data_IF_676886071972
#
_entry.id   IF_676886071972
#
_cell.length_a   1.000
_cell.length_b   1.000
_cell.length_c   1.000
_cell.angle_alpha   90.00
_cell.angle_beta   90.00
_cell.angle_gamma   90.00
#
_symmetry.space_group_name_H-M   'P 1'
#
loop_
_entity.id
_entity.type
_entity.pdbx_description
1 polymer ?
#
# COMPACT_ATOMS: atom_id res chain seq x y z
N UNK A 1 13.85 -58.63 36.15
CA UNK A 1 12.90 -57.63 35.66
C UNK A 1 14.11 -56.35 35.93
N UNK A 2 14.24 -56.08 34.75
CA UNK A 2 14.93 -54.65 34.33
C UNK A 2 14.25 -54.28 32.81
N UNK A 3 13.50 -53.23 32.73
CA UNK A 3 13.29 -52.26 31.66
C UNK A 3 14.38 -51.26 30.78
N UNK A 4 15.16 -51.52 30.03
CA UNK A 4 15.84 -50.35 29.53
C UNK A 4 14.82 -48.97 29.29
N UNK A 5 15.16 -48.38 29.14
CA UNK A 5 14.31 -47.13 28.92
C UNK A 5 15.06 -46.01 27.55
N UNK A 6 14.29 -46.51 26.45
CA UNK A 6 14.73 -46.14 24.89
C UNK A 6 14.88 -44.22 24.92
N UNK A 7 15.63 -44.07 25.42
CA UNK A 7 15.71 -42.64 25.12
C UNK A 7 15.68 -42.09 23.59
N UNK A 8 14.37 -41.65 23.09
CA UNK A 8 14.00 -40.77 21.62
C UNK A 8 14.67 -39.66 21.43
N UNK A 9 15.61 -39.02 20.44
CA UNK A 9 16.36 -38.07 20.25
C UNK A 9 15.37 -37.36 20.38
N UNK A 10 15.44 -35.71 21.11
CA UNK A 10 14.43 -34.60 20.80
C UNK A 10 14.92 -34.19 18.80
N UNK A 11 13.58 -34.15 18.47
CA UNK A 11 13.95 -32.89 17.09
C UNK A 11 15.17 -31.79 17.16
N UNK A 12 16.23 -32.05 16.27
CA UNK A 12 16.63 -30.29 16.14
C UNK A 12 15.99 -29.14 15.80
N UNK A 13 15.65 -28.56 16.32
CA UNK A 13 15.21 -27.43 16.11
C UNK A 13 16.04 -26.58 15.05
N UNK A 14 14.92 -26.33 13.95
CA UNK A 14 15.11 -25.42 13.00
C UNK A 14 15.90 -24.56 12.66
N UNK A 15 16.65 -24.25 12.10
CA UNK A 15 17.43 -23.07 12.14
C UNK A 15 16.89 -21.85 11.41
N UNK A 16 16.34 -20.88 11.34
CA UNK A 16 15.47 -19.67 11.34
C UNK A 16 16.48 -19.70 9.78
N UNK A 17 15.29 -18.84 8.63
CA UNK A 17 16.12 -18.61 7.79
C UNK A 17 17.28 -17.48 8.12
N UNK A 18 18.14 -17.17 7.17
CA UNK A 18 19.18 -15.97 7.49
C UNK A 18 18.46 -15.27 6.61
N UNK A 19 17.98 -13.76 7.40
CA UNK A 19 17.29 -12.53 6.76
C UNK A 19 18.71 -12.09 5.32
N UNK A 20 17.71 -11.67 4.24
CA UNK A 20 18.58 -11.86 3.49
C UNK A 20 18.90 -10.23 3.26
N UNK A 21 20.21 -10.37 2.27
CA UNK A 21 21.34 -8.94 2.38
C UNK A 21 20.45 -8.03 2.06
N UNK A 22 20.83 -6.94 2.63
CA UNK A 22 20.18 -5.64 1.73
C UNK A 22 20.79 -5.31 0.06
N UNK A 23 19.53 -5.23 -0.54
CA UNK A 23 19.80 -4.73 -2.04
C UNK A 23 19.34 -5.96 -2.78
N UNK A 24 19.88 -7.37 -1.98
CA UNK A 24 19.59 -8.36 -2.55
C UNK A 24 18.17 -8.93 -3.61
N UNK A 25 17.43 -8.15 -3.39
CA UNK A 25 15.82 -7.44 -4.73
C UNK A 25 15.67 -6.19 -4.80
N UNK A 26 14.90 -6.21 -6.08
CA UNK A 26 15.09 -4.63 -6.24
C UNK A 26 15.98 -3.62 -7.47
N UNK A 27 15.58 -2.79 -7.36
CA UNK A 27 16.27 -1.87 -8.43
C UNK A 27 16.83 -0.76 -7.52
N UNK A 28 17.94 -0.30 -8.35
CA UNK A 28 18.74 0.73 -7.30
C UNK A 28 17.87 2.20 -7.42
N UNK A 29 17.88 2.83 -6.22
CA UNK A 29 17.01 4.00 -6.24
C UNK A 29 17.63 5.46 -7.38
N UNK A 30 17.90 5.46 -8.46
CA UNK A 30 18.57 6.11 -9.50
C UNK A 30 17.61 5.60 -10.80
N UNK A 31 17.56 3.89 -10.31
CA UNK A 31 16.41 3.38 -11.47
C UNK A 31 14.67 3.71 -11.46
N UNK A 32 14.58 4.17 -10.19
CA UNK A 32 13.55 4.53 -9.44
C UNK A 32 13.00 5.88 -10.22
N UNK A 33 13.73 6.46 -11.00
CA UNK A 33 13.22 8.08 -11.69
C UNK A 33 11.89 7.62 -12.83
N UNK A 34 11.42 8.53 -12.99
CA UNK A 34 10.39 8.07 -13.98
C UNK A 34 9.89 10.07 -13.90
N UNK A 35 9.84 10.50 -15.20
CA UNK A 35 9.16 11.45 -15.61
C UNK A 35 7.31 11.46 -15.85
N UNK A 36 6.91 12.42 -15.02
CA UNK A 36 5.68 12.68 -14.99
C UNK A 36 4.67 12.50 -16.73
N UNK A 37 5.86 13.24 -17.43
CA UNK A 37 5.50 13.30 -18.65
C UNK A 37 5.17 11.75 -19.31
N UNK A 38 5.78 10.52 -19.05
CA UNK A 38 6.22 9.64 -19.64
C UNK A 38 5.00 9.05 -20.23
N UNK A 39 5.52 8.18 -21.55
CA UNK A 39 3.85 7.63 -22.02
C UNK A 39 3.61 6.35 -21.53
N UNK A 40 4.34 5.49 -20.54
CA UNK A 40 4.02 4.53 -19.38
C UNK A 40 3.22 4.91 -18.52
N UNK A 41 2.63 5.97 -18.20
CA UNK A 41 1.58 6.49 -17.47
C UNK A 41 0.83 6.82 -18.28
N UNK A 42 0.61 7.05 -19.30
CA UNK A 42 -0.18 7.79 -19.88
C UNK A 42 -2.15 7.48 -19.59
N UNK A 43 -2.41 6.21 -19.78
CA UNK A 43 -3.63 5.56 -19.29
C UNK A 43 -3.67 5.91 -17.84
N UNK A 44 -2.82 5.90 -16.76
CA UNK A 44 -3.35 5.79 -15.58
C UNK A 44 -3.53 7.83 -15.43
N UNK A 45 -3.11 8.69 -15.88
CA UNK A 45 -2.82 10.32 -16.07
C UNK A 45 -4.26 10.71 -16.25
N UNK A 46 -4.24 10.09 -17.58
CA UNK A 46 -6.06 10.41 -18.26
C UNK A 46 -6.56 9.85 -17.22
N UNK A 47 -6.68 8.94 -17.04
CA UNK A 47 -7.85 8.93 -15.98
C UNK A 47 -8.22 9.37 -14.88
N UNK A 48 -6.97 10.00 -14.03
CA UNK A 48 -6.88 10.66 -12.95
C UNK A 48 -7.17 12.20 -13.46
N UNK A 49 -7.41 13.29 -14.86
CA UNK A 49 -7.64 13.90 -15.22
C UNK A 49 -9.10 13.89 -15.11
N UNK A 50 -9.98 12.70 -16.17
CA UNK A 50 -10.76 12.77 -16.21
C UNK A 50 -12.13 12.39 -14.92
N UNK A 51 -11.30 12.18 -13.94
CA UNK A 51 -11.99 11.70 -12.35
C UNK A 51 -11.42 13.06 -11.82
N UNK A 52 -10.92 13.85 -12.53
CA UNK A 52 -11.13 15.45 -12.12
C UNK A 52 -9.84 15.85 -10.87
N UNK A 53 -8.95 14.70 -11.05
CA UNK A 53 -7.73 14.81 -10.10
C UNK A 53 -6.35 15.22 -10.61
N UNK A 54 -5.46 15.03 -10.18
CA UNK A 54 -3.77 16.20 -10.49
C UNK A 54 -2.62 14.71 -10.40
N UNK A 55 -1.93 14.49 -11.34
CA UNK A 55 -0.57 13.89 -11.20
C UNK A 55 0.12 15.10 -10.57
N UNK A 56 1.01 14.52 -9.37
CA UNK A 56 2.09 15.48 -9.03
C UNK A 56 3.03 14.61 -8.83
N UNK A 57 3.66 12.98 -9.17
CA UNK A 57 4.85 13.09 -9.75
C UNK A 57 4.55 11.26 -10.26
N UNK A 58 5.50 11.03 -10.69
CA UNK A 58 5.53 9.82 -10.91
C UNK A 58 7.23 8.54 -10.76
N UNK A 59 7.10 7.40 -10.41
CA UNK A 59 8.19 7.04 -9.88
C UNK A 59 8.40 5.50 -10.59
N UNK A 60 9.37 4.67 -10.61
CA UNK A 60 9.23 3.16 -10.55
C UNK A 60 9.38 2.55 -9.04
N UNK A 61 8.48 1.82 -8.85
CA UNK A 61 8.58 1.15 -7.53
C UNK A 61 9.36 0.19 -7.33
N UNK A 62 10.60 0.43 -6.04
CA UNK A 62 11.73 -0.21 -5.76
C UNK A 62 11.98 -1.52 -6.27
N UNK A 63 11.07 -2.13 -5.93
CA UNK A 63 10.96 -3.96 -5.69
C UNK A 63 11.00 -4.43 -7.49
N UNK A 64 10.42 -3.91 -8.38
CA UNK A 64 10.05 -4.70 -9.21
C UNK A 64 10.16 -3.47 -10.71
N UNK A 65 10.02 -2.49 -10.47
CA UNK A 65 10.34 -1.28 -11.57
C UNK A 65 8.90 -1.01 -11.88
N UNK A 66 7.54 -1.27 -11.72
CA UNK A 66 6.47 -0.76 -12.26
C UNK A 66 6.34 0.59 -12.23
N UNK A 67 5.65 1.65 -13.21
CA UNK A 67 5.54 2.48 -13.14
C UNK A 67 4.77 3.44 -12.08
N UNK A 68 4.48 4.43 -11.24
CA UNK A 68 3.94 4.59 -10.25
C UNK A 68 3.73 5.88 -10.29
N UNK A 69 1.87 6.38 -9.85
CA UNK A 69 1.95 7.88 -9.62
C UNK A 69 1.65 8.24 -8.39
N UNK A 70 2.05 9.34 -7.78
CA UNK A 70 1.64 10.44 -6.92
C UNK A 70 0.76 11.23 -7.26
N UNK A 71 -0.75 11.18 -6.74
CA UNK A 71 -1.54 11.83 -7.39
C UNK A 71 -2.46 12.95 -6.08
N UNK A 72 -3.30 13.70 -6.41
CA UNK A 72 -4.14 14.50 -5.66
C UNK A 72 -5.69 13.62 -6.07
N UNK A 73 -6.46 13.28 -5.74
CA UNK A 73 -8.05 12.94 -5.85
C UNK A 73 -8.64 13.37 -5.23
N UNK A 74 -9.91 13.74 -6.12
CA UNK A 74 -10.99 13.94 -5.60
C UNK A 74 -11.44 12.85 -4.50
N UNK A 75 -11.53 13.02 -2.99
CA UNK A 75 -12.20 12.07 -2.19
C UNK A 75 -13.12 11.17 -2.51
N UNK A 76 -14.51 11.91 -3.37
CA UNK A 76 -15.56 11.02 -3.59
C UNK A 76 -15.50 10.46 -4.78
N UNK A 77 -13.99 10.25 -5.57
CA UNK A 77 -14.03 9.28 -6.31
C UNK A 77 -13.08 8.20 -6.27
N UNK A 78 -13.09 8.22 -4.74
CA UNK A 78 -11.96 6.76 -4.11
C UNK A 78 -13.03 6.14 -3.44
N UNK A 79 -13.17 4.47 -3.94
CA UNK A 79 -13.99 4.13 -2.91
C UNK A 79 -13.23 2.66 -2.22
N UNK A 80 -13.80 2.17 -0.96
CA UNK A 80 -13.00 0.47 -0.59
C UNK A 80 -13.42 -0.27 -1.90
N UNK A 81 -12.33 -1.64 -1.79
CA UNK A 81 -12.99 -2.64 -2.92
C UNK A 81 -13.51 -3.43 -2.31
N UNK A 82 -15.15 -4.13 -3.03
CA UNK A 82 -16.04 -4.54 -2.58
C UNK A 82 -16.17 -5.79 -1.42
N UNK A 83 -14.22 -6.26 -1.27
CA UNK A 83 -14.48 -7.52 -0.13
C UNK A 83 -13.66 -6.94 0.71
N UNK A 84 -13.81 -5.84 1.23
CA UNK A 84 -13.12 -4.92 2.63
C UNK A 84 -13.90 -5.33 3.89
N UNK A 85 -12.96 -6.15 4.75
CA UNK A 85 -13.93 -6.48 6.26
C UNK A 85 -14.67 -5.04 6.89
N UNK A 86 -15.40 -5.18 7.46
CA UNK A 86 -16.05 -3.70 8.35
C UNK A 86 -15.35 -3.19 9.19
N UNK A 87 -15.41 -1.62 9.30
CA UNK A 87 -14.61 -1.26 10.19
C UNK A 87 -15.28 -0.58 11.49
N UNK A 88 -14.01 -1.04 12.46
CA UNK A 88 -14.29 -0.25 13.68
C UNK A 88 -15.06 0.86 14.17
N UNK A 89 -15.47 1.75 14.24
CA UNK A 89 -15.78 3.04 14.32
C UNK A 89 -14.53 4.57 15.14
N UNK A 90 -14.06 3.30 16.47
CA UNK A 90 -13.47 3.58 17.87
C UNK A 90 -12.06 3.94 17.02
N UNK A 91 -11.88 3.22 16.00
CA UNK A 91 -10.40 3.05 15.03
C UNK A 91 -10.06 4.63 14.22
N UNK A 92 -11.59 4.55 13.54
CA UNK A 92 -11.83 6.11 12.76
C UNK A 92 -11.93 6.87 13.54
N UNK A 93 -12.60 7.23 14.52
CA UNK A 93 -12.39 8.65 15.29
C UNK A 93 -11.65 8.77 15.79
N UNK A 94 -10.49 8.16 15.85
CA UNK A 94 -9.16 8.30 16.91
C UNK A 94 -8.08 8.81 15.83
N UNK A 95 -8.23 8.35 14.20
CA UNK A 95 -7.59 8.59 13.22
C UNK A 95 -7.75 10.15 12.88
N UNK A 96 -9.49 10.31 13.10
CA UNK A 96 -9.97 11.50 12.34
C UNK A 96 -9.28 13.08 12.98
N UNK A 97 -9.49 12.97 14.41
CA UNK A 97 -9.10 13.60 15.58
C UNK A 97 -7.46 13.77 15.83
N UNK A 98 -6.37 13.05 14.84
CA UNK A 98 -5.22 12.89 14.74
C UNK A 98 -4.99 13.85 13.57
N UNK A 99 -5.74 13.67 12.64
CA UNK A 99 -5.39 14.52 11.20
C UNK A 99 -5.74 15.65 11.91
N UNK A 100 -6.87 16.43 12.08
CA UNK A 100 -6.94 17.53 12.43
C UNK A 100 -6.34 17.97 12.98
N UNK A 101 -5.89 17.40 14.05
CA UNK A 101 -4.95 18.14 15.52
C UNK A 101 -3.23 17.92 14.93
N UNK A 102 -3.15 17.38 13.55
CA UNK A 102 -2.15 17.83 13.03
C UNK A 102 -1.77 18.94 11.89
N UNK A 103 -2.73 19.10 11.03
CA UNK A 103 -3.01 19.46 9.88
C UNK A 103 -2.50 18.57 8.42
N UNK A 104 -2.27 17.37 8.68
CA UNK A 104 -1.66 16.29 8.45
C UNK A 104 -1.83 15.31 7.73
N UNK A 105 -1.93 14.51 6.55
CA UNK A 105 -2.61 13.95 5.77
C UNK A 105 -0.83 12.59 5.48
N UNK A 106 -0.31 12.61 6.38
CA UNK A 106 0.98 11.58 6.16
C UNK A 106 1.15 10.62 5.63
N UNK A 107 -0.09 9.64 5.26
CA UNK A 107 0.09 8.44 4.50
C UNK A 107 -1.03 8.28 3.22
N UNK A 108 -0.60 9.00 2.71
CA UNK A 108 -1.55 8.40 0.76
C UNK A 108 -1.74 6.84 1.01
N UNK A 109 -2.83 6.92 0.63
CA UNK A 109 -3.66 5.78 -0.03
C UNK A 109 -3.11 5.00 -0.93
N UNK A 110 -3.22 3.44 -0.90
CA UNK A 110 -3.07 3.21 -2.07
C UNK A 110 -4.72 3.28 -2.87
N UNK A 111 -4.43 4.14 -4.20
CA UNK A 111 -5.55 3.58 -5.23
C UNK A 111 -4.96 2.95 -6.79
N UNK A 112 -5.85 2.07 -7.01
CA UNK A 112 -6.01 1.36 -8.11
C UNK A 112 -7.08 1.91 -8.92
N UNK A 113 -6.90 2.10 -10.60
CA UNK A 113 -8.07 2.51 -11.05
C UNK A 113 -9.13 1.35 -10.89
N UNK A 114 -10.25 2.01 -10.93
CA UNK A 114 -11.85 0.57 -10.61
C UNK A 114 -11.77 0.44 -12.28
N UNK A 115 -12.41 -0.80 -12.27
CA UNK A 115 -12.82 -1.17 -13.88
C UNK A 115 -13.61 -0.32 -14.97
N UNK A 116 -14.78 0.64 -14.01
CA UNK A 116 -15.11 1.88 -15.03
C UNK A 116 -15.16 2.78 -14.74
N UNK A 117 -15.09 3.01 -13.45
CA UNK A 117 -14.75 4.74 -13.36
C UNK A 117 -14.43 4.99 -11.88
N UNK A 118 -13.43 6.39 -11.20
CA UNK A 118 -12.88 6.03 -10.19
C UNK A 118 -11.66 5.32 -9.87
N UNK A 119 -11.45 5.02 -8.56
CA UNK A 119 -10.81 4.79 -8.07
C UNK A 119 -11.03 4.13 -6.67
N UNK A 120 -10.21 2.56 -6.69
CA UNK A 120 -10.79 2.01 -5.60
C UNK A 120 -9.27 1.39 -4.64
N UNK A 121 -9.67 1.70 -3.42
CA UNK A 121 -8.54 1.72 -2.31
C UNK A 121 -8.32 0.22 -1.81
N UNK A 122 -7.58 -0.69 -2.04
CA UNK A 122 -7.80 -2.13 -1.68
C UNK A 122 -7.07 -1.90 -0.39
N UNK A 123 -6.78 -1.57 0.34
CA UNK A 123 -6.18 -1.33 1.65
C UNK A 123 -6.46 0.16 2.25
N UNK A 124 -6.54 0.24 3.51
CA UNK A 124 -6.33 2.18 4.32
C UNK A 124 -8.41 2.43 4.23
N UNK A 125 -9.05 1.71 4.62
CA UNK A 125 -10.64 2.13 4.12
C UNK A 125 -10.64 3.24 5.56
N UNK A 126 -9.71 3.42 6.89
CA UNK A 126 -9.94 3.68 7.89
C UNK A 126 -9.60 5.65 8.07
N UNK A 127 -8.63 5.30 6.92
CA UNK A 127 -8.26 6.86 6.53
C UNK A 127 -8.84 7.78 5.53
N UNK A 128 -9.59 6.75 4.22
CA UNK A 128 -10.39 7.73 3.47
C UNK A 128 -11.84 7.75 4.35
N UNK A 129 -11.82 7.25 5.33
CA UNK A 129 -13.12 7.30 5.98
C UNK A 129 -13.11 8.71 7.00
N UNK A 130 -11.83 8.81 7.18
CA UNK A 130 -11.20 10.24 8.16
C UNK A 130 -11.11 11.52 7.40
N UNK A 131 -11.10 11.33 6.03
CA UNK A 131 -11.25 12.70 5.56
C UNK A 131 -12.71 13.12 4.70
N UNK A 132 -13.45 11.69 5.03
CA UNK A 132 -14.93 11.79 4.59
C UNK A 132 -15.76 12.56 6.09
N UNK A 133 -15.18 12.92 7.06
CA UNK A 133 -16.12 12.90 7.92
C UNK A 133 -15.79 14.85 8.11
#
# INVERSE_FOLDING_TARGET
MVRALIHKPTPKRKRAPRKAAAASRGIVPEDCRLDAASGEIAAVRRRIEEEGGVVLGAYRDPLGGNPMVLAALPIDKVEPTPFQRDLSEAHHKKLAGVIDKTGLFLDPLIAITAPTKGFWTPNRRPRLAAMQG
#
